data_IF_573549860739
#
_entry.id   IF_573549860739
#
_cell.length_a   1.000
_cell.length_b   1.000
_cell.length_c   1.000
_cell.angle_alpha   90.00
_cell.angle_beta   90.00
_cell.angle_gamma   90.00
#
_symmetry.space_group_name_H-M   'P 1'
#
loop_
_entity.id
_entity.type
_entity.pdbx_description
1 polymer ?
#
# COMPACT_ATOMS: atom_id res chain seq x y z
N UNK A 1 -33.71 -53.99 2.61
CA UNK A 1 -33.15 -52.59 2.55
C UNK A 1 -31.65 -52.33 1.30
N UNK A 2 -31.71 -51.86 -0.17
CA UNK A 2 -31.06 -52.39 -0.67
C UNK A 2 -29.94 -50.89 -0.42
N UNK A 3 -28.67 -51.32 -0.33
CA UNK A 3 -27.69 -50.42 0.16
C UNK A 3 -27.01 -49.64 -1.77
N UNK A 4 -27.31 -48.89 -1.68
CA UNK A 4 -26.86 -48.62 -3.31
C UNK A 4 -25.41 -48.21 -2.98
N UNK A 5 -24.74 -48.70 -4.04
CA UNK A 5 -23.29 -48.68 -4.15
C UNK A 5 -23.47 -47.14 -5.05
N UNK A 6 -22.42 -45.97 -4.27
CA UNK A 6 -22.32 -45.24 -5.38
C UNK A 6 -20.88 -45.58 -5.60
N UNK A 7 -20.72 -45.59 -6.82
CA UNK A 7 -19.69 -45.64 -7.65
C UNK A 7 -19.05 -44.29 -7.89
N UNK A 8 -17.89 -44.14 -7.15
CA UNK A 8 -17.25 -43.02 -7.10
C UNK A 8 -16.93 -43.08 -8.24
N UNK A 9 -16.96 -42.00 -9.58
CA UNK A 9 -15.92 -42.00 -11.02
C UNK A 9 -14.55 -42.14 -11.05
N UNK A 10 -13.91 -42.88 -11.09
CA UNK A 10 -12.37 -42.86 -10.62
C UNK A 10 -11.65 -41.53 -12.35
N UNK A 11 -12.66 -41.54 -12.97
CA UNK A 11 -12.47 -40.25 -13.90
C UNK A 11 -12.68 -39.25 -13.24
N UNK A 12 -13.17 -39.15 -12.41
CA UNK A 12 -13.63 -37.62 -11.61
C UNK A 12 -12.31 -37.17 -10.70
N UNK A 13 -12.42 -38.33 -9.80
CA UNK A 13 -10.65 -38.08 -8.93
C UNK A 13 -9.77 -38.10 -9.80
N UNK A 14 -9.63 -38.83 -10.73
CA UNK A 14 -8.09 -38.51 -11.92
C UNK A 14 -8.15 -37.04 -12.14
N UNK A 15 -9.50 -36.30 -12.82
CA UNK A 15 -9.53 -35.13 -12.93
C UNK A 15 -9.55 -34.26 -12.28
N UNK A 16 -9.77 -34.29 -11.01
CA UNK A 16 -8.95 -33.60 -9.60
C UNK A 16 -8.05 -33.99 -9.38
N UNK A 17 -7.18 -34.94 -9.35
CA UNK A 17 -5.77 -35.07 -8.97
C UNK A 17 -4.60 -35.29 -10.31
N UNK A 18 -5.07 -35.23 -11.72
CA UNK A 18 -4.32 -34.39 -12.67
C UNK A 18 -4.80 -32.95 -12.37
N UNK A 19 -5.00 -31.96 -11.34
CA UNK A 19 -4.51 -31.14 -10.82
C UNK A 19 -3.42 -30.61 -11.83
N UNK A 20 -3.29 -29.95 -12.71
CA UNK A 20 -1.91 -29.03 -12.73
C UNK A 20 -1.77 -28.31 -12.27
N UNK A 21 -1.17 -28.38 -10.79
CA UNK A 21 -0.85 -27.79 -9.89
C UNK A 21 -0.18 -27.12 -10.22
N UNK A 22 -0.56 -25.45 -10.31
CA UNK A 22 -0.23 -24.34 -10.89
C UNK A 22 0.62 -23.63 -9.92
N UNK A 23 2.05 -24.73 -9.62
CA UNK A 23 3.27 -24.54 -8.67
C UNK A 23 3.77 -23.18 -8.84
N UNK A 24 2.85 -21.90 -8.29
CA UNK A 24 3.21 -20.69 -8.13
C UNK A 24 4.76 -20.42 -8.03
N UNK A 25 5.32 -19.90 -9.39
CA UNK A 25 6.50 -19.73 -9.46
C UNK A 25 7.18 -18.79 -8.42
N UNK A 26 6.44 -17.87 -8.02
CA UNK A 26 6.73 -16.43 -7.09
C UNK A 26 6.50 -16.96 -5.46
N UNK A 27 7.83 -16.59 -4.81
CA UNK A 27 7.88 -16.77 -3.27
C UNK A 27 6.88 -16.19 -2.86
N UNK A 28 6.00 -17.36 -1.96
CA UNK A 28 4.86 -16.47 -1.28
C UNK A 28 5.13 -15.76 0.24
N UNK A 29 4.87 -15.04 0.96
CA UNK A 29 4.69 -15.09 2.56
C UNK A 29 4.60 -15.93 2.83
N UNK A 30 5.52 -16.24 4.33
CA UNK A 30 5.27 -17.37 5.43
C UNK A 30 4.38 -17.08 6.46
N UNK A 31 3.24 -17.47 6.13
CA UNK A 31 2.23 -17.01 7.34
C UNK A 31 2.71 -17.73 8.64
N UNK A 32 3.41 -18.87 9.08
CA UNK A 32 4.09 -19.24 9.93
C UNK A 32 4.79 -18.15 10.56
N UNK A 33 5.20 -17.07 10.01
CA UNK A 33 6.46 -15.98 10.49
C UNK A 33 5.73 -14.72 10.59
N UNK A 34 4.09 -15.16 10.70
CA UNK A 34 3.58 -13.26 10.34
C UNK A 34 4.06 -12.51 9.54
N UNK A 35 3.87 -13.33 8.49
CA UNK A 35 4.93 -12.83 6.93
C UNK A 35 3.13 -12.52 6.12
N UNK A 36 3.15 -10.85 5.77
CA UNK A 36 1.72 -10.86 4.84
C UNK A 36 2.01 -9.82 3.58
N UNK A 37 0.96 -10.19 3.20
CA UNK A 37 1.15 -9.24 1.91
C UNK A 37 0.85 -7.82 2.49
N UNK A 38 1.19 -6.39 1.50
CA UNK A 38 1.16 -5.47 1.56
C UNK A 38 1.70 -4.26 0.22
N UNK A 39 0.83 -3.45 0.77
CA UNK A 39 1.68 -1.99 -0.76
C UNK A 39 1.59 -1.21 -0.09
N UNK A 40 3.52 -0.59 0.14
CA UNK A 40 4.21 0.45 -0.08
C UNK A 40 2.65 1.82 -0.36
N UNK A 41 2.58 2.11 0.65
CA UNK A 41 1.48 3.63 0.44
C UNK A 41 2.74 4.85 0.00
N UNK A 42 3.29 5.55 1.53
CA UNK A 42 4.37 6.31 1.15
C UNK A 42 5.32 6.40 1.58
N UNK A 43 6.21 7.10 1.19
CA UNK A 43 7.75 7.10 2.00
C UNK A 43 8.00 7.84 3.08
N UNK A 44 8.07 7.68 3.72
CA UNK A 44 8.13 8.81 4.79
C UNK A 44 9.82 9.08 5.27
N UNK A 45 10.72 8.61 3.97
CA UNK A 45 12.18 8.99 4.46
C UNK A 45 12.76 8.14 5.45
N UNK A 46 13.89 8.30 5.54
CA UNK A 46 15.03 7.95 7.04
C UNK A 46 14.76 6.02 7.08
N UNK A 47 14.47 5.30 5.86
CA UNK A 47 14.29 4.20 5.25
C UNK A 47 13.05 3.64 6.20
N UNK A 48 12.11 4.35 6.35
CA UNK A 48 10.51 3.92 6.77
C UNK A 48 9.61 4.63 5.67
N UNK A 49 9.35 3.26 5.23
CA UNK A 49 7.48 3.59 4.42
C UNK A 49 6.08 3.30 5.04
N UNK A 50 4.87 3.91 5.05
CA UNK A 50 4.04 3.49 5.49
C UNK A 50 3.30 2.49 4.45
N UNK A 51 2.86 1.14 5.19
CA UNK A 51 2.36 -0.21 4.03
C UNK A 51 0.90 -0.36 4.31
N UNK A 52 0.21 -0.38 3.66
CA UNK A 52 -0.97 -0.66 3.70
C UNK A 52 -1.02 -2.21 3.83
N UNK A 53 -1.13 -3.11 5.04
CA UNK A 53 -1.51 -4.67 4.84
C UNK A 53 -2.69 -5.74 4.43
N UNK A 54 -2.47 -6.69 4.18
CA UNK A 54 -3.86 -7.67 3.82
C UNK A 54 -4.31 -7.46 4.76
N UNK A 55 -4.54 -7.16 6.30
CA UNK A 55 -5.19 -7.12 7.50
C UNK A 55 -6.43 -5.49 7.21
N UNK A 56 -5.61 -4.75 6.50
CA UNK A 56 -6.48 -3.28 6.26
C UNK A 56 -5.59 -2.37 6.94
N UNK A 57 -4.95 -2.52 8.34
CA UNK A 57 -3.96 -1.63 8.81
C UNK A 57 -3.33 -0.96 8.03
N UNK A 58 -3.16 0.26 8.33
CA UNK A 58 -1.98 1.13 8.00
C UNK A 58 -0.60 0.94 8.95
N UNK A 59 0.71 0.10 8.40
CA UNK A 59 1.49 -0.04 9.90
C UNK A 59 2.74 0.58 8.90
N UNK A 60 4.16 0.99 9.86
CA UNK A 60 4.73 1.90 9.50
C UNK A 60 6.24 0.89 9.46
N UNK A 61 6.40 0.13 8.41
CA UNK A 61 7.60 -0.63 7.59
C UNK A 61 9.16 0.08 7.94
N UNK A 62 10.00 -1.10 8.36
CA UNK A 62 11.34 -0.71 8.28
C UNK A 62 12.13 -1.46 6.83
N UNK A 63 13.03 -0.58 6.42
CA UNK A 63 13.52 -1.16 5.14
C UNK A 63 14.86 -1.64 5.83
N UNK A 64 15.20 -2.81 5.56
CA UNK A 64 16.63 -3.23 5.83
C UNK A 64 17.40 -2.93 5.04
N UNK A 65 18.79 -2.60 5.48
CA UNK A 65 19.50 -1.85 4.88
C UNK A 65 19.91 -3.40 3.67
N UNK A 66 20.27 -4.52 3.70
CA UNK A 66 19.87 -5.24 2.86
C UNK A 66 19.18 -5.28 1.33
N UNK A 67 17.78 -4.73 1.44
CA UNK A 67 16.91 -4.29 0.40
C UNK A 67 16.98 -3.40 -0.06
N UNK A 68 17.40 -2.36 0.85
CA UNK A 68 18.04 -0.20 0.49
C UNK A 68 19.38 -1.02 -1.29
N UNK A 69 19.67 -1.58 -0.55
CA UNK A 69 21.00 -1.67 -1.58
C UNK A 69 20.78 -2.64 -2.89
N UNK A 70 19.74 -3.57 -2.89
CA UNK A 70 19.64 -4.50 -3.66
C UNK A 70 18.27 -4.38 -4.41
N UNK A 71 17.26 -3.77 -3.97
CA UNK A 71 15.63 -3.96 -4.08
C UNK A 71 15.22 -2.39 -3.69
N UNK A 72 15.02 -1.19 -4.71
CA UNK A 72 14.44 -0.32 -4.10
C UNK A 72 13.11 0.06 -4.42
N UNK A 73 12.26 0.36 -3.10
CA UNK A 73 10.97 0.31 -2.97
C UNK A 73 10.72 1.84 -3.40
N UNK A 74 9.23 1.85 -4.69
CA UNK A 74 8.62 2.83 -4.47
C UNK A 74 6.97 2.44 -4.11
N UNK A 75 6.70 3.98 -4.00
CA UNK A 75 4.92 3.93 -4.24
C UNK A 75 4.28 3.22 -4.99
N UNK A 76 3.22 2.29 -4.49
CA UNK A 76 2.47 1.47 -5.25
C UNK A 76 3.29 0.07 -5.22
N UNK A 77 4.80 -0.37 -4.83
CA UNK A 77 4.92 -1.14 -4.92
C UNK A 77 4.11 -2.48 -3.95
N UNK A 78 4.12 -3.69 -4.56
CA UNK A 78 3.58 -4.97 -3.50
C UNK A 78 5.02 -5.46 -2.85
N UNK A 79 4.63 -5.51 -1.21
CA UNK A 79 5.81 -5.79 -0.70
C UNK A 79 5.54 -6.78 0.35
N UNK A 80 6.36 -7.67 1.06
CA UNK A 80 5.73 -8.53 1.85
C UNK A 80 6.95 -7.68 3.33
N UNK A 81 5.53 -7.55 4.39
CA UNK A 81 5.70 -7.46 5.45
C UNK A 81 5.96 -8.12 6.46
N UNK A 82 6.23 -8.26 7.41
CA UNK A 82 6.50 -8.58 8.69
C UNK A 82 6.17 -7.91 10.37
N UNK A 83 4.95 -7.65 10.58
CA UNK A 83 5.03 -6.92 11.47
C UNK A 83 5.29 -7.64 12.87
N UNK A 84 5.52 -6.64 13.94
CA UNK A 84 6.17 -6.79 15.41
C UNK A 84 5.53 -7.62 16.44
N UNK A 85 5.84 -8.64 16.81
CA UNK A 85 5.00 -9.72 17.84
C UNK A 85 4.17 -8.40 18.90
N UNK A 86 4.77 -7.33 19.38
CA UNK A 86 4.69 -6.53 20.39
C UNK A 86 4.36 -4.94 20.45
N UNK A 87 3.98 -4.67 18.69
CA UNK A 87 3.86 -3.52 18.28
C UNK A 87 3.42 -3.66 16.89
N UNK A 88 1.70 -3.91 16.56
CA UNK A 88 1.62 -3.88 15.48
C UNK A 88 0.94 -2.94 14.50
N UNK A 89 1.53 -1.72 15.16
CA UNK A 89 1.50 -0.35 14.20
C UNK A 89 2.88 -0.29 13.43
N UNK A 90 4.39 -1.02 13.79
CA UNK A 90 5.51 -1.20 13.03
C UNK A 90 5.52 -2.63 12.74
N UNK A 91 6.21 -2.43 11.25
CA UNK A 91 6.70 -3.94 10.66
C UNK A 91 7.96 -3.45 9.95
N UNK A 92 8.66 -4.84 9.48
CA UNK A 92 9.82 -4.81 8.77
C UNK A 92 9.02 -5.51 7.47
N UNK A 93 10.30 -4.62 6.64
CA UNK A 93 10.11 -5.11 5.25
C UNK A 93 11.03 -6.13 5.03
N UNK A 94 10.77 -7.40 3.89
CA UNK A 94 11.47 -8.86 3.96
C UNK A 94 11.30 -8.48 2.59
N UNK A 95 10.52 -8.63 1.54
CA UNK A 95 11.12 -8.51 0.29
C UNK A 95 9.82 -7.49 -0.39
N UNK A 96 10.26 -7.49 -1.71
CA UNK A 96 9.40 -6.46 -2.86
C UNK A 96 9.01 -7.27 -3.73
N UNK A 97 8.11 -7.46 -4.45
CA UNK A 97 7.87 -7.97 -5.58
C UNK A 97 8.19 -7.00 -6.84
N UNK A 98 8.28 -7.67 -8.00
CA UNK A 98 8.71 -6.87 -9.54
C UNK A 98 7.16 -7.02 -9.78
N UNK A 99 6.97 -5.77 -10.60
CA UNK A 99 5.63 -5.66 -11.64
C UNK A 99 5.05 -7.06 -11.95
N UNK A 100 5.81 -7.47 -12.52
CA UNK A 100 5.68 -8.50 -13.09
C UNK A 100 5.07 -9.80 -12.41
N UNK A 101 5.80 -9.86 -10.98
CA UNK A 101 5.38 -10.94 -10.04
C UNK A 101 4.16 -10.38 -9.63
N UNK A 102 3.91 -9.68 -9.13
CA UNK A 102 2.81 -8.83 -8.54
C UNK A 102 1.60 -9.02 -9.63
N UNK A 103 1.33 -9.00 -10.57
CA UNK A 103 0.54 -8.92 -11.79
C UNK A 103 0.33 -10.65 -11.88
N UNK A 104 1.31 -11.82 -12.03
CA UNK A 104 1.35 -12.54 -11.58
C UNK A 104 0.46 -13.03 -10.52
N UNK A 105 1.02 -12.76 -9.57
CA UNK A 105 0.09 -13.17 -8.00
C UNK A 105 -1.39 -12.70 -8.41
N UNK A 106 -1.76 -11.71 -9.18
CA UNK A 106 -3.02 -11.09 -9.10
C UNK A 106 -3.78 -12.06 -10.04
N UNK A 107 -3.33 -12.48 -10.98
CA UNK A 107 -3.63 -13.75 -12.35
C UNK A 107 -4.41 -14.63 -11.59
N UNK A 108 -3.27 -14.90 -10.53
CA UNK A 108 -3.39 -16.22 -9.70
C UNK A 108 -4.35 -16.44 -8.55
N UNK A 109 -4.92 -14.97 -8.08
CA UNK A 109 -6.08 -14.85 -7.20
C UNK A 109 -5.27 -15.20 -5.65
N UNK A 110 -4.70 -14.79 -5.88
CA UNK A 110 -3.41 -15.30 -4.36
C UNK A 110 -3.58 -13.79 -3.82
N UNK A 111 -3.71 -12.92 -4.72
CA UNK A 111 -3.29 -11.54 -3.47
C UNK A 111 -4.97 -11.05 -3.02
N UNK A 112 -5.33 -10.41 -1.66
CA UNK A 112 -6.67 -10.55 -0.85
C UNK A 112 -6.88 -8.92 -1.75
N UNK A 113 -8.43 -8.93 -2.06
CA UNK A 113 -8.90 -7.72 -2.94
C UNK A 113 -8.25 -6.11 -1.91
N UNK A 114 -8.16 -6.28 -1.22
CA UNK A 114 -7.34 -4.63 -0.49
C UNK A 114 -5.77 -4.91 -0.85
N UNK A 115 -5.35 -5.91 -1.22
CA UNK A 115 -3.75 -5.37 -1.79
C UNK A 115 -3.71 -5.63 -3.26
N UNK A 116 -4.94 -5.67 -3.71
CA UNK A 116 -4.94 -6.26 -5.80
C UNK A 116 -5.36 -4.76 -6.14
N UNK A 117 -3.63 -4.00 -6.22
CA UNK A 117 -4.05 -2.40 -7.35
C UNK A 117 -3.71 -3.07 -8.65
N UNK A 118 -2.92 -4.59 -8.91
CA UNK A 118 -2.37 -4.29 -9.96
C UNK A 118 -3.37 -5.42 -11.30
N UNK A 119 -4.50 -6.26 -10.92
CA UNK A 119 -5.26 -6.76 -11.15
C UNK A 119 -6.65 -5.76 -11.45
N UNK A 120 -7.06 -6.11 -12.59
CA UNK A 120 -8.29 -5.83 -13.57
C UNK A 120 -9.76 -6.11 -12.37
N UNK A 121 -9.20 -4.72 -11.88
CA UNK A 121 -11.31 -4.60 -11.48
C UNK A 121 -11.97 -4.13 -12.88
N UNK A 122 -12.40 -5.13 -13.25
CA UNK A 122 -13.42 -4.89 -14.85
C UNK A 122 -15.01 -3.95 -14.02
N UNK A 123 -14.81 -2.93 -13.40
CA UNK A 123 -15.46 -2.29 -12.99
C UNK A 123 -15.23 -1.00 -12.91
N UNK A 124 -14.25 0.01 -13.61
CA UNK A 124 -14.28 1.50 -13.79
C UNK A 124 -14.76 2.11 -15.08
N UNK A 125 -15.03 1.07 -16.01
CA UNK A 125 -15.90 0.86 -17.11
C UNK A 125 -17.26 1.19 -16.98
N UNK A 126 -17.94 0.93 -15.81
CA UNK A 126 -19.58 0.69 -15.57
C UNK A 126 -20.08 1.65 -14.75
N UNK A 127 -19.65 2.85 -14.46
CA UNK A 127 -19.88 4.07 -13.80
C UNK A 127 -19.90 5.38 -14.56
N UNK A 128 -19.72 5.42 -15.55
CA UNK A 128 -19.38 6.78 -16.42
C UNK A 128 -20.85 6.95 -17.52
N UNK A 129 -21.69 5.60 -17.62
CA UNK A 129 -22.83 5.24 -18.19
C UNK A 129 -24.08 5.03 -17.37
N UNK A 130 -25.12 6.29 -17.20
CA UNK A 130 -26.48 5.87 -16.48
C UNK A 130 -26.50 6.31 -15.12
N UNK A 131 -27.08 7.81 -14.91
CA UNK A 131 -27.47 8.12 -14.21
C UNK A 131 -27.13 9.93 -13.86
N UNK A 132 -27.95 10.53 -14.79
CA UNK A 132 -28.85 11.21 -15.25
C UNK A 132 -28.73 12.13 -14.21
N UNK A 133 -28.17 13.30 -14.13
CA UNK A 133 -29.35 14.85 -13.54
C UNK A 133 -28.91 15.09 -12.11
N UNK A 134 -27.84 15.69 -11.22
CA UNK A 134 -27.63 16.37 -10.15
C UNK A 134 -27.86 18.22 -10.45
N UNK A 135 -29.68 18.49 -10.65
CA UNK A 135 -29.83 19.68 -10.36
C UNK A 135 -28.90 20.34 -9.98
N UNK A 136 -28.33 21.73 -10.34
CA UNK A 136 -27.92 22.74 -9.62
C UNK A 136 -29.05 23.72 -8.91
N UNK A 137 -28.80 23.05 -7.44
CA UNK A 137 -29.53 24.42 -6.22
C UNK A 137 -28.16 25.33 -6.19
N UNK A 138 -28.59 26.38 -7.10
CA UNK A 138 -27.76 27.52 -6.37
C UNK A 138 -28.28 28.23 -4.64
N UNK A 139 -27.66 27.82 -4.26
CA UNK A 139 -28.01 28.71 -2.97
C UNK A 139 -26.73 29.52 -2.54
N UNK A 140 -27.63 30.92 -2.49
CA UNK A 140 -26.78 32.41 -2.65
C UNK A 140 -26.29 32.19 -0.82
N UNK A 141 -24.96 32.78 -1.07
CA UNK A 141 -24.41 33.85 0.00
C UNK A 141 -24.97 34.59 0.83
N UNK A 142 -24.80 35.62 2.06
CA UNK A 142 -24.55 35.65 2.94
C UNK A 142 -24.80 35.48 4.15
N UNK A 143 -24.39 35.46 5.35
CA UNK A 143 -24.36 36.41 6.39
C UNK A 143 -22.59 36.12 7.01
N UNK A 144 -22.26 37.92 7.39
CA UNK A 144 -21.82 38.73 7.83
C UNK A 144 -21.99 38.34 9.25
N UNK A 145 -20.28 38.01 9.53
CA UNK A 145 -20.09 38.29 11.17
C UNK A 145 -19.09 38.93 11.15
N UNK A 146 -19.02 40.36 11.17
CA UNK A 146 -17.82 41.03 11.63
C UNK A 146 -17.74 40.93 13.43
N UNK A 147 -16.51 40.49 13.71
CA UNK A 147 -16.39 41.44 14.95
C UNK A 147 -14.95 41.65 15.55
N UNK A 148 -14.21 42.83 14.60
CA UNK A 148 -13.49 43.37 15.05
C UNK A 148 -12.72 43.39 16.29
N UNK A 149 -11.46 43.01 16.61
CA UNK A 149 -10.54 43.58 17.26
C UNK A 149 -9.44 43.63 17.42
N UNK A 150 -8.00 44.74 17.02
CA UNK A 150 -6.58 44.53 16.88
C UNK A 150 -6.15 44.61 18.00
N UNK A 151 -5.14 44.53 18.03
CA UNK A 151 -3.72 44.65 18.70
C UNK A 151 -3.12 43.88 19.04
N UNK A 152 -1.41 43.27 18.77
CA UNK A 152 -0.75 44.58 18.22
C UNK A 152 0.67 43.80 17.95
N UNK A 153 1.64 44.58 16.53
CA UNK A 153 2.50 43.93 16.26
C UNK A 153 3.87 44.16 17.20
N UNK A 154 5.08 43.53 17.13
CA UNK A 154 6.30 43.90 17.77
C UNK A 154 6.89 44.65 16.56
N UNK A 155 7.44 45.67 16.87
CA UNK A 155 8.37 46.42 15.93
C UNK A 155 9.66 46.26 16.29
N UNK A 156 10.06 45.96 15.13
CA UNK A 156 12.30 46.00 14.96
C UNK A 156 13.12 46.04 16.06
N UNK A 157 13.59 45.06 15.91
CA UNK A 157 15.11 46.06 16.07
C UNK A 157 16.58 45.26 14.77
N UNK A 158 16.64 46.01 14.01
CA UNK A 158 17.73 45.54 13.28
C UNK A 158 19.79 46.05 14.03
N UNK A 159 20.03 45.79 14.70
CA UNK A 159 22.11 45.81 13.92
C UNK A 159 22.45 44.81 14.29
N UNK A 160 23.45 44.43 13.80
CA UNK A 160 24.31 44.74 13.15
C UNK A 160 25.58 43.86 12.22
N UNK A 161 25.42 44.26 10.90
CA UNK A 161 26.43 43.74 10.39
C UNK A 161 27.73 42.71 10.92
N UNK A 162 27.83 41.81 10.23
CA UNK A 162 29.07 40.82 10.41
C UNK A 162 29.59 39.99 9.09
N UNK A 163 29.63 40.86 8.11
CA UNK A 163 31.01 40.05 7.10
C UNK A 163 32.07 39.66 8.04
N UNK A 164 31.73 37.99 7.83
CA UNK A 164 33.28 37.44 8.37
C UNK A 164 33.79 36.62 7.03
N UNK A 165 34.67 36.79 6.51
CA UNK A 165 35.58 36.40 6.02
C UNK A 165 35.46 34.84 5.55
N UNK A 166 35.16 34.15 4.70
CA UNK A 166 35.69 32.64 4.20
C UNK A 166 35.88 32.51 3.15
N UNK A 167 37.53 33.08 2.63
CA UNK A 167 38.31 32.89 1.95
C UNK A 167 39.63 33.00 1.96
N UNK A 168 40.01 32.08 3.43
CA UNK A 168 41.07 32.20 3.90
C UNK A 168 41.44 30.69 3.65
N UNK A 169 40.74 29.52 3.18
CA UNK A 169 40.54 28.02 3.47
C UNK A 169 41.48 27.42 2.46
N UNK A 170 41.63 27.93 1.22
CA UNK A 170 42.09 27.18 -0.12
C UNK A 170 43.80 27.77 -0.33
N UNK A 171 44.52 27.92 0.65
CA UNK A 171 46.22 27.91 0.49
C UNK A 171 46.88 27.00 0.76
#
# INVERSE_FOLDING_TARGET
>A
MARREEKVDAELLARLESGSGDKIRVPLPNRKVNEMFAIADQILGGRRVRAVCEDGDSRLARIPGKMRRRQWVREGDLIVVQPWDFQDEKANVVMRYTKTQSLYLSRKGVLPDIVDLFGMSEDISEVTETSEEVETTEYEDESEIESDLEIEEPVVNETSSVDDDIDSFFG
#
